data_IF_637515399266
#
_entry.id   IF_637515399266
#
_cell.length_a   1.000
_cell.length_b   1.000
_cell.length_c   1.000
_cell.angle_alpha   90.00
_cell.angle_beta   90.00
_cell.angle_gamma   90.00
#
_symmetry.space_group_name_H-M   'P 1'
#
loop_
_entity.id
_entity.type
_entity.pdbx_description
1 polymer ?
#
# COMPACT_ATOMS: atom_id res chain seq x y z
N UNK A 1 41.84 -10.68 -4.44
CA UNK A 1 40.98 -10.73 -3.18
C UNK A 1 40.95 -8.61 -3.01
N UNK A 2 40.74 -8.25 -3.91
CA UNK A 2 40.02 -6.85 -4.16
C UNK A 2 39.08 -6.25 -3.35
N UNK A 3 38.72 -5.43 -2.47
CA UNK A 3 37.08 -4.87 -1.96
C UNK A 3 36.46 -3.91 -3.07
N UNK A 4 35.69 -4.59 -3.57
CA UNK A 4 34.52 -3.26 -4.27
C UNK A 4 34.40 -2.10 -3.47
N UNK A 5 34.47 -0.89 -3.55
CA UNK A 5 33.98 0.43 -3.17
C UNK A 5 32.52 0.60 -3.35
N UNK A 6 31.39 0.20 -2.30
CA UNK A 6 30.41 0.69 -2.18
C UNK A 6 29.86 2.48 -2.52
N UNK A 7 29.17 2.03 -3.88
CA UNK A 7 29.08 3.38 -4.62
C UNK A 7 27.95 4.27 -3.54
N UNK A 8 27.98 5.24 -2.89
CA UNK A 8 27.79 6.35 -2.36
C UNK A 8 26.51 6.73 -2.69
N UNK A 9 25.46 6.74 -2.04
CA UNK A 9 24.13 6.99 -1.95
C UNK A 9 24.18 8.48 -1.71
N UNK A 10 23.04 9.08 -3.42
CA UNK A 10 22.87 10.34 -3.90
C UNK A 10 21.85 10.65 -3.02
N UNK A 11 22.22 11.55 -1.73
CA UNK A 11 21.23 12.29 -0.88
C UNK A 11 20.43 13.21 -2.03
N UNK A 12 18.76 12.42 -1.94
CA UNK A 12 17.95 13.40 -2.52
C UNK A 12 17.93 15.00 -1.95
N UNK A 13 17.99 15.71 -2.25
CA UNK A 13 17.74 16.91 -1.88
C UNK A 13 16.73 17.40 -1.13
N UNK A 14 16.55 18.08 0.20
CA UNK A 14 15.95 18.79 1.09
C UNK A 14 15.23 20.06 0.13
N UNK A 15 14.38 19.49 -0.74
CA UNK A 15 13.66 20.95 -0.74
C UNK A 15 12.70 21.05 0.30
N UNK A 16 13.17 22.26 0.44
CA UNK A 16 12.53 23.58 1.33
C UNK A 16 10.67 23.21 0.82
N UNK A 17 10.19 22.45 2.11
CA UNK A 17 8.38 22.75 2.24
C UNK A 17 8.26 24.14 2.16
N UNK A 18 7.71 24.80 0.81
CA UNK A 18 7.29 25.62 1.13
C UNK A 18 5.86 26.69 2.11
N UNK A 19 6.85 27.32 3.61
CA UNK A 19 6.25 27.50 4.50
C UNK A 19 5.02 28.42 4.14
N UNK A 20 3.96 28.29 3.10
CA UNK A 20 2.97 29.11 3.23
C UNK A 20 2.03 28.49 3.97
N UNK A 21 1.21 28.98 5.09
CA UNK A 21 0.27 27.98 5.81
C UNK A 21 -0.79 28.03 4.68
N UNK A 22 -0.96 26.95 4.65
CA UNK A 22 -2.34 26.16 3.53
C UNK A 22 -3.38 26.19 5.21
N UNK A 23 -4.54 26.94 4.50
CA UNK A 23 -5.66 26.96 5.09
C UNK A 23 -6.34 25.76 5.17
N UNK A 24 -6.07 24.80 5.53
CA UNK A 24 -7.05 23.39 5.31
C UNK A 24 -8.52 23.73 6.00
N UNK A 25 -9.52 23.29 5.17
CA UNK A 25 -10.63 23.56 5.72
C UNK A 25 -10.81 21.56 6.71
N UNK A 26 -11.93 22.03 7.74
CA UNK A 26 -11.98 20.75 8.50
C UNK A 26 -12.83 19.99 7.57
N UNK A 27 -12.73 19.18 6.56
CA UNK A 27 -13.46 18.28 5.79
C UNK A 27 -13.70 17.19 6.48
N UNK A 28 -14.88 16.55 6.97
CA UNK A 28 -14.87 15.48 7.04
C UNK A 28 -14.74 14.50 6.52
N UNK A 29 -14.32 14.70 5.03
CA UNK A 29 -13.83 13.59 3.94
C UNK A 29 -12.25 13.43 4.23
N UNK A 30 -11.51 14.54 5.09
CA UNK A 30 -9.92 13.56 5.34
C UNK A 30 -9.94 12.77 6.33
N UNK A 31 -11.34 12.64 7.45
CA UNK A 31 -11.00 11.18 8.26
C UNK A 31 -11.29 10.28 7.22
N UNK A 32 -12.30 10.20 6.12
CA UNK A 32 -12.48 9.25 5.66
C UNK A 32 -11.77 8.99 4.93
N UNK A 33 -10.46 9.76 4.11
CA UNK A 33 -9.56 9.53 3.52
C UNK A 33 -8.50 9.42 4.11
N UNK A 34 -8.48 9.37 5.43
CA UNK A 34 -6.70 9.12 6.64
C UNK A 34 -7.79 8.01 6.50
N UNK A 35 -8.54 6.92 6.78
CA UNK A 35 -8.81 5.59 6.99
C UNK A 35 -8.70 4.74 5.87
N UNK A 36 -8.80 5.25 4.58
CA UNK A 36 -8.93 4.12 3.29
C UNK A 36 -7.57 4.41 3.42
N UNK A 37 -6.82 5.50 3.34
CA UNK A 37 -5.61 5.44 3.36
C UNK A 37 -4.39 4.61 4.21
N UNK A 38 -4.66 4.61 5.43
CA UNK A 38 -4.76 3.48 6.54
C UNK A 38 -5.05 1.89 6.18
N UNK A 39 -5.86 2.04 5.41
CA UNK A 39 -5.91 0.31 5.04
C UNK A 39 -5.27 0.37 3.55
N UNK A 40 -4.54 1.22 2.65
CA UNK A 40 -3.88 0.79 1.90
C UNK A 40 -2.17 1.02 2.21
N UNK A 41 -2.05 1.98 3.45
CA UNK A 41 -0.38 1.69 4.16
C UNK A 41 0.66 0.86 4.44
N UNK A 42 0.07 -0.43 3.71
CA UNK A 42 1.11 -1.58 3.57
C UNK A 42 1.17 -2.41 2.51
N UNK A 43 2.70 -2.31 2.20
CA UNK A 43 3.17 -2.82 1.00
C UNK A 43 2.05 -4.23 0.28
N UNK A 44 2.48 -4.83 1.49
CA UNK A 44 1.46 -6.29 0.79
C UNK A 44 0.17 -6.24 0.14
N UNK A 45 -0.81 -5.04 0.67
CA UNK A 45 -1.94 -4.83 0.48
C UNK A 45 -1.84 -3.77 -1.03
N UNK A 46 -1.14 -3.10 -1.40
CA UNK A 46 -0.54 -2.14 -2.44
C UNK A 46 -0.64 -3.22 -3.54
N UNK A 47 0.11 -4.20 -3.30
CA UNK A 47 0.76 -5.83 -4.46
C UNK A 47 -0.77 -6.17 -4.35
N UNK A 48 -1.33 -6.75 -3.14
CA UNK A 48 -2.60 -7.36 -4.03
C UNK A 48 -3.84 -6.46 -4.54
N UNK A 49 -3.56 -5.16 -4.81
CA UNK A 49 -4.65 -4.59 -5.27
C UNK A 49 -4.03 -4.36 -6.44
N UNK A 50 -3.29 -3.76 -6.96
CA UNK A 50 -2.70 -4.22 -8.06
C UNK A 50 -2.71 -5.38 -8.72
N UNK A 51 -2.57 -6.53 -8.56
CA UNK A 51 -2.88 -7.89 -8.96
C UNK A 51 -4.20 -7.91 -9.15
N UNK A 52 -5.09 -7.42 -8.41
CA UNK A 52 -6.70 -7.28 -8.08
C UNK A 52 -7.20 -6.53 -9.42
N UNK A 53 -5.95 -5.28 -9.67
CA UNK A 53 -6.44 -4.25 -11.00
C UNK A 53 -6.44 -5.10 -12.28
N UNK A 54 -5.33 -5.79 -12.27
CA UNK A 54 -4.95 -6.42 -13.94
C UNK A 54 -5.62 -7.83 -13.94
N UNK A 55 -6.43 -8.52 -12.94
CA UNK A 55 -6.91 -10.01 -12.88
C UNK A 55 -8.13 -9.22 -12.20
N UNK A 56 -9.76 -9.07 -13.12
CA UNK A 56 -11.17 -8.90 -12.19
C UNK A 56 -11.61 -9.89 -11.82
N UNK A 57 -11.18 -11.43 -11.33
CA UNK A 57 -11.25 -12.10 -10.28
C UNK A 57 -9.87 -12.87 -10.16
N UNK A 58 -9.93 -13.14 -8.69
CA UNK A 58 -8.87 -13.45 -8.25
C UNK A 58 -9.14 -14.98 -7.07
N UNK A 59 -8.85 -15.70 -7.19
CA UNK A 59 -8.89 -17.06 -5.93
C UNK A 59 -7.99 -16.69 -5.41
N UNK A 60 -8.02 -16.72 -4.28
CA UNK A 60 -7.01 -16.38 -2.49
C UNK A 60 -5.82 -17.16 -3.15
N UNK A 61 -5.76 -18.78 -3.36
CA UNK A 61 -4.65 -19.45 -4.01
C UNK A 61 -3.87 -18.50 -4.73
N UNK A 62 -4.41 -18.47 -5.88
CA UNK A 62 -3.30 -17.42 -6.74
C UNK A 62 -2.84 -15.97 -6.24
N UNK A 63 -3.35 -15.32 -5.63
CA UNK A 63 -2.89 -14.28 -4.63
C UNK A 63 -1.53 -14.34 -3.51
N UNK A 64 -1.66 -15.68 -3.02
CA UNK A 64 -0.70 -16.23 -1.97
C UNK A 64 0.83 -17.06 -3.48
N UNK A 65 0.37 -17.51 -4.52
CA UNK A 65 1.53 -17.81 -5.14
C UNK A 65 2.31 -16.82 -5.90
N UNK A 66 1.78 -15.56 -5.88
CA UNK A 66 2.41 -14.46 -6.43
C UNK A 66 3.08 -13.11 -5.19
N UNK A 67 2.35 -13.58 -4.01
CA UNK A 67 2.57 -12.86 -2.64
C UNK A 67 3.82 -14.05 -2.03
N UNK A 68 5.22 -13.67 -1.44
CA UNK A 68 6.24 -14.42 -0.44
C UNK A 68 5.39 -14.43 0.93
N UNK A 69 3.97 -14.57 0.56
CA UNK A 69 3.15 -14.48 1.80
C UNK A 69 2.76 -15.65 2.31
N UNK A 70 2.52 -15.89 3.72
CA UNK A 70 1.32 -17.13 4.14
C UNK A 70 0.02 -16.75 3.89
N UNK A 71 -0.58 -18.28 3.31
CA UNK A 71 -2.31 -17.78 3.15
C UNK A 71 -3.19 -17.31 4.90
N UNK A 72 -2.95 -17.33 5.34
CA UNK A 72 -3.21 -16.92 6.75
C UNK A 72 -2.99 -14.96 6.80
N UNK A 73 -1.82 -14.92 6.11
CA UNK A 73 -1.39 -13.76 6.62
C UNK A 73 -2.43 -12.75 5.38
N UNK A 74 -2.20 -13.56 3.97
CA UNK A 74 -2.93 -12.92 3.04
C UNK A 74 -4.60 -13.07 3.49
N UNK A 75 -5.20 -13.57 3.95
CA UNK A 75 -5.99 -13.74 4.35
C UNK A 75 -6.64 -12.62 4.83
N UNK A 76 -6.19 -12.09 6.23
CA UNK A 76 -6.02 -11.59 7.22
C UNK A 76 -5.64 -10.03 6.34
N UNK A 77 -5.13 -10.42 5.40
CA UNK A 77 -4.66 -8.07 4.36
C UNK A 77 -6.03 -8.35 3.72
N UNK A 78 -7.03 -9.53 2.61
CA UNK A 78 -8.29 -9.08 2.25
C UNK A 78 -8.59 -8.95 2.98
N UNK A 79 -8.89 -9.04 4.46
CA UNK A 79 -10.14 -8.87 5.19
C UNK A 79 -10.19 -7.15 5.77
N UNK A 80 -8.95 -6.67 5.98
CA UNK A 80 -8.66 -5.33 6.58
C UNK A 80 -9.03 -4.31 4.79
N UNK A 81 -8.60 -5.10 4.05
CA UNK A 81 -9.27 -4.19 2.29
C UNK A 81 -11.01 -4.45 2.24
N UNK A 82 -10.96 -5.49 1.94
CA UNK A 82 -12.67 -5.52 2.50
C UNK A 82 -13.64 -5.00 3.59
N UNK A 83 -13.17 -4.59 4.51
CA UNK A 83 -13.61 -3.82 5.61
C UNK A 83 -13.66 -2.31 5.49
N UNK A 84 -12.39 -1.80 4.68
CA UNK A 84 -12.41 -0.61 4.40
C UNK A 84 -12.79 -0.36 3.04
N UNK A 85 -13.80 -1.30 2.48
CA UNK A 85 -14.56 -0.89 1.43
C UNK A 85 -13.98 -0.97 0.29
N UNK A 86 -12.09 -1.33 -0.19
CA UNK A 86 -11.63 -1.06 -1.04
C UNK A 86 -11.82 -2.16 -1.66
N UNK A 87 -12.10 -3.70 -1.58
CA UNK A 87 -12.23 -4.55 -2.29
C UNK A 87 -13.71 -4.94 -1.76
N UNK A 88 -15.04 -5.35 -2.95
CA UNK A 88 -15.82 -6.49 -2.97
C UNK A 88 -15.52 -7.87 -3.31
N UNK A 89 -15.85 -8.64 -2.80
CA UNK A 89 -16.02 -10.10 -3.07
C UNK A 89 -16.03 -11.28 -1.73
N UNK A 90 -15.89 -12.18 -2.20
CA UNK A 90 -16.24 -13.35 -1.05
C UNK A 90 -14.95 -14.06 -1.18
N UNK A 91 -14.09 -14.23 0.01
CA UNK A 91 -12.81 -14.08 0.76
C UNK A 91 -12.65 -15.94 1.35
#
# INVERSE_FOLDING_TARGET
MGTLPVAKKKKAGRQKCSSKPVKLPDDASAEELARLARAVAHPARVRILRLLTDRETCICGEIVAELPLAQSTVSQHLKILKESGMIQGEI
#
